data_IF_686880267336
#
_entry.id   IF_686880267336
#
_cell.length_a   1.000
_cell.length_b   1.000
_cell.length_c   1.000
_cell.angle_alpha   90.00
_cell.angle_beta   90.00
_cell.angle_gamma   90.00
#
_symmetry.space_group_name_H-M   'P 1'
#
loop_
_entity.id
_entity.type
_entity.pdbx_description
1 polymer ?
#
# COMPACT_ATOMS: atom_id res chain seq x y z
N UNK A 1 41.74 -14.37 -43.62
CA UNK A 1 41.31 -14.90 -42.57
C UNK A 1 40.39 -13.89 -41.59
N UNK A 2 39.30 -14.11 -42.74
CA UNK A 2 38.12 -13.15 -42.03
C UNK A 2 36.39 -13.81 -42.94
N UNK A 3 36.62 -14.86 -42.54
CA UNK A 3 34.96 -15.65 -43.03
C UNK A 3 34.56 -16.35 -42.07
N UNK A 4 34.52 -16.59 -41.30
CA UNK A 4 33.92 -17.53 -40.10
C UNK A 4 33.09 -17.13 -38.67
N UNK A 5 32.80 -15.65 -38.77
CA UNK A 5 31.73 -15.66 -37.51
C UNK A 5 30.62 -14.74 -38.21
N UNK A 6 30.03 -14.92 -39.57
CA UNK A 6 28.58 -14.25 -39.72
C UNK A 6 27.96 -15.52 -39.41
N UNK A 7 28.21 -17.04 -39.39
CA UNK A 7 27.48 -18.15 -39.44
C UNK A 7 26.59 -17.69 -38.23
N UNK A 8 27.58 -18.07 -36.83
CA UNK A 8 27.02 -18.21 -35.61
C UNK A 8 26.05 -16.94 -34.95
N UNK A 9 26.00 -15.91 -35.50
CA UNK A 9 25.04 -14.54 -35.31
C UNK A 9 23.39 -14.65 -35.57
N UNK A 10 23.43 -15.83 -37.00
CA UNK A 10 22.00 -15.66 -37.64
C UNK A 10 21.00 -17.14 -36.64
N UNK A 11 22.00 -17.76 -36.07
CA UNK A 11 21.58 -18.70 -35.30
C UNK A 11 20.97 -18.46 -33.95
N UNK A 12 21.79 -17.85 -33.29
CA UNK A 12 21.11 -17.06 -32.32
C UNK A 12 19.74 -16.33 -32.49
N UNK A 13 19.71 -15.00 -33.27
CA UNK A 13 18.58 -14.58 -33.59
C UNK A 13 17.46 -15.34 -33.84
N UNK A 14 17.56 -16.43 -34.32
CA UNK A 14 16.37 -17.14 -35.22
C UNK A 14 15.70 -17.87 -33.47
N UNK A 15 16.81 -18.18 -32.77
CA UNK A 15 16.28 -18.68 -31.38
C UNK A 15 15.43 -17.92 -30.88
N UNK A 16 16.31 -16.54 -30.18
CA UNK A 16 15.05 -15.12 -29.95
C UNK A 16 13.86 -15.15 -30.62
N UNK A 17 13.86 -15.08 -31.88
CA UNK A 17 12.74 -14.85 -32.50
C UNK A 17 11.65 -16.21 -32.25
N UNK A 18 11.64 -17.39 -31.86
CA UNK A 18 11.23 -18.64 -31.88
C UNK A 18 10.38 -18.61 -30.25
N UNK A 19 11.59 -18.44 -29.26
CA UNK A 19 11.27 -18.06 -28.19
C UNK A 19 10.19 -17.05 -27.74
N UNK A 20 10.20 -16.11 -28.81
CA UNK A 20 9.25 -14.70 -28.20
C UNK A 20 8.14 -15.23 -29.32
N UNK A 21 8.12 -15.88 -30.62
CA UNK A 21 6.87 -16.43 -31.29
C UNK A 21 5.89 -17.44 -30.01
N UNK A 22 6.98 -18.26 -29.42
CA UNK A 22 6.56 -19.68 -28.11
C UNK A 22 5.89 -18.61 -27.26
N UNK A 23 6.63 -17.67 -26.89
CA UNK A 23 6.04 -16.38 -25.78
C UNK A 23 4.56 -16.36 -25.84
N UNK A 24 4.86 -15.99 -27.01
CA UNK A 24 3.46 -14.76 -27.71
C UNK A 24 1.98 -16.30 -27.82
N UNK A 25 2.47 -16.49 -28.57
CA UNK A 25 1.68 -18.42 -28.59
C UNK A 25 1.12 -18.93 -27.15
N UNK A 26 2.14 -18.89 -26.10
CA UNK A 26 1.48 -19.05 -24.56
C UNK A 26 0.40 -18.43 -23.93
N UNK A 27 1.09 -17.15 -24.53
CA UNK A 27 -0.12 -15.81 -23.63
C UNK A 27 -1.62 -15.44 -24.37
N UNK A 28 -1.72 -16.43 -25.63
CA UNK A 28 -2.87 -16.57 -26.69
C UNK A 28 -3.51 -17.97 -25.70
N UNK A 29 -3.02 -18.87 -24.90
CA UNK A 29 -4.03 -20.02 -24.95
C UNK A 29 -4.35 -19.89 -22.88
N UNK A 30 -4.56 -19.12 -22.40
CA UNK A 30 -4.86 -18.30 -21.02
C UNK A 30 -6.17 -17.61 -21.28
N UNK A 31 -6.90 -17.42 -22.25
CA UNK A 31 -8.07 -16.78 -22.39
C UNK A 31 -8.89 -17.26 -22.61
N UNK A 32 -9.62 -18.31 -22.43
CA UNK A 32 -10.62 -18.94 -22.50
C UNK A 32 -11.04 -19.69 -21.35
N UNK A 33 -11.51 -18.87 -20.33
CA UNK A 33 -12.61 -19.40 -19.42
C UNK A 33 -14.02 -18.49 -19.72
N UNK A 34 -14.76 -18.69 -20.20
CA UNK A 34 -16.16 -17.78 -20.63
C UNK A 34 -17.05 -18.39 -19.85
N UNK A 35 -17.32 -17.32 -18.88
CA UNK A 35 -18.55 -17.22 -18.34
C UNK A 35 -19.37 -16.44 -19.59
N UNK A 36 -20.21 -17.23 -18.94
CA UNK A 36 -21.92 -17.23 -20.02
C UNK A 36 -22.55 -15.80 -20.35
N UNK A 37 -21.77 -14.74 -20.56
CA UNK A 37 -22.23 -13.44 -21.01
C UNK A 37 -21.31 -12.82 -21.58
N UNK A 38 -20.12 -13.51 -22.41
CA UNK A 38 -19.20 -12.43 -23.39
C UNK A 38 -18.66 -10.81 -22.89
N UNK A 39 -18.42 -11.01 -21.31
CA UNK A 39 -17.87 -10.17 -20.59
C UNK A 39 -16.22 -10.02 -20.52
N UNK A 40 -15.67 -9.62 -21.15
CA UNK A 40 -14.20 -9.53 -20.74
C UNK A 40 -14.44 -9.18 -19.09
N UNK A 41 -13.00 -9.73 -18.74
CA UNK A 41 -12.72 -9.24 -17.38
C UNK A 41 -12.15 -8.12 -16.75
N UNK A 42 -11.32 -7.20 -18.54
CA UNK A 42 -11.38 -5.63 -18.25
C UNK A 42 -12.84 -4.81 -17.91
N UNK A 43 -14.03 -5.93 -18.55
CA UNK A 43 -15.25 -4.56 -18.79
C UNK A 43 -15.89 -4.64 -17.09
N UNK A 44 -15.93 -6.11 -16.65
CA UNK A 44 -16.40 -6.54 -15.71
C UNK A 44 -15.35 -5.54 -14.47
N UNK A 45 -14.64 -5.38 -14.13
CA UNK A 45 -13.74 -4.67 -13.60
C UNK A 45 -13.69 -3.26 -13.96
N UNK A 46 -14.29 -2.60 -14.93
CA UNK A 46 -14.67 -1.24 -14.99
C UNK A 46 -15.98 -1.11 -14.40
N UNK A 47 -16.99 -1.78 -14.20
CA UNK A 47 -18.28 -1.84 -13.20
C UNK A 47 -18.42 -1.48 -12.25
N UNK A 48 -17.05 -2.03 -11.82
CA UNK A 48 -16.82 -2.09 -9.92
C UNK A 48 -16.88 -0.39 -9.67
N UNK A 49 -16.26 0.38 -10.31
CA UNK A 49 -15.63 2.03 -10.00
C UNK A 49 -16.92 2.48 -10.52
N UNK A 50 -16.93 3.92 -9.51
CA UNK A 50 -18.06 4.97 -9.41
C UNK A 50 -17.26 5.64 -11.28
N UNK A 51 -18.22 6.40 -12.08
CA UNK A 51 -17.94 7.25 -12.76
C UNK A 51 -17.20 8.24 -12.25
N UNK A 52 -15.98 8.98 -12.54
CA UNK A 52 -14.98 9.78 -12.35
C UNK A 52 -15.33 11.31 -13.08
N UNK A 53 -15.15 11.82 -12.27
CA UNK A 53 -15.65 13.88 -12.77
C UNK A 53 -14.89 14.41 -14.47
N UNK A 54 -15.39 14.56 -14.90
CA UNK A 54 -14.78 15.65 -16.27
C UNK A 54 -13.10 15.88 -15.36
N UNK A 55 -12.41 16.04 -16.43
CA UNK A 55 -11.05 16.20 -15.84
C UNK A 55 -10.15 15.56 -15.17
N UNK A 56 -10.75 13.98 -14.96
CA UNK A 56 -9.58 13.16 -14.07
C UNK A 56 -9.77 11.77 -14.87
N UNK A 57 -8.92 11.38 -14.70
CA UNK A 57 -8.56 9.91 -15.20
C UNK A 57 -7.66 8.97 -14.28
N UNK A 58 -7.93 7.63 -14.42
CA UNK A 58 -7.48 6.78 -13.57
C UNK A 58 -6.52 5.53 -14.25
N UNK A 59 -5.77 5.09 -14.16
CA UNK A 59 -5.14 3.90 -14.68
C UNK A 59 -4.83 2.92 -13.83
N UNK A 60 -4.99 2.08 -14.19
CA UNK A 60 -4.71 0.74 -13.02
C UNK A 60 -2.56 0.60 -13.35
N UNK A 61 -2.27 0.37 -12.11
CA UNK A 61 -0.66 0.55 -12.28
C UNK A 61 -0.46 -0.74 -11.17
N UNK A 62 1.16 -1.11 -11.68
CA UNK A 62 1.80 -2.44 -11.04
C UNK A 62 2.89 -2.09 -10.04
N UNK A 63 2.48 -2.45 -8.62
CA UNK A 63 4.07 -2.04 -8.36
C UNK A 63 4.68 -3.02 -7.95
N UNK A 64 5.82 -3.20 -7.67
CA UNK A 64 6.54 -4.33 -7.47
C UNK A 64 7.25 -3.70 -6.16
N UNK A 65 7.09 -4.85 -5.22
CA UNK A 65 7.57 -5.00 -3.96
C UNK A 65 8.18 -6.43 -3.21
N UNK A 66 9.32 -6.22 -3.43
CA UNK A 66 10.07 -7.53 -3.39
C UNK A 66 10.20 -8.76 -3.45
N UNK A 67 9.01 -8.73 -5.09
CA UNK A 67 9.20 -9.64 -6.08
C UNK A 67 7.33 -10.05 -6.26
N UNK A 68 7.03 -9.24 -5.21
CA UNK A 68 5.23 -9.21 -4.80
C UNK A 68 4.85 -8.39 -5.92
N UNK A 69 3.84 -8.82 -6.68
CA UNK A 69 3.10 -7.64 -7.66
C UNK A 69 1.68 -7.13 -6.38
N UNK A 70 1.90 -5.71 -6.39
CA UNK A 70 1.10 -4.94 -6.07
C UNK A 70 0.11 -4.50 -6.60
N UNK A 71 -1.23 -4.47 -6.93
CA UNK A 71 -2.16 -3.91 -7.34
C UNK A 71 -2.57 -2.44 -7.22
N UNK A 72 -2.27 -1.67 -7.96
CA UNK A 72 -2.75 -0.15 -7.97
C UNK A 72 -3.62 0.90 -8.80
N UNK A 73 -3.86 1.51 -8.20
CA UNK A 73 -4.73 2.84 -8.99
C UNK A 73 -4.36 4.62 -9.01
N UNK A 74 -3.89 4.95 -10.07
CA UNK A 74 -3.05 6.12 -10.38
C UNK A 74 -4.45 7.30 -10.58
N UNK A 75 -4.95 8.31 -9.98
CA UNK A 75 -5.40 8.86 -10.38
C UNK A 75 -4.86 10.39 -10.87
N UNK A 76 -5.15 10.79 -11.82
CA UNK A 76 -4.34 12.14 -12.59
C UNK A 76 -5.43 12.92 -13.25
N UNK A 77 -4.93 14.41 -13.20
CA UNK A 77 -6.00 14.94 -13.64
C UNK A 77 -5.58 14.86 -15.62
N UNK A 78 -6.58 15.07 -16.15
CA UNK A 78 -6.43 14.71 -17.44
C UNK A 78 -6.01 16.14 -17.88
N UNK A 79 -6.28 17.52 -17.84
CA UNK A 79 -5.69 18.40 -18.30
C UNK A 79 -4.14 19.00 -18.02
N UNK A 80 -3.79 17.99 -18.00
CA UNK A 80 -2.11 18.58 -17.83
C UNK A 80 -1.50 19.23 -18.78
N UNK A 81 -0.59 20.04 -18.55
CA UNK A 81 0.47 20.78 -19.72
C UNK A 81 1.60 19.72 -19.96
N UNK A 82 1.87 19.78 -20.95
CA UNK A 82 3.19 19.19 -21.70
C UNK A 82 4.17 19.21 -20.58
N UNK A 83 5.52 18.18 -20.50
CA UNK A 83 6.26 18.15 -19.14
C UNK A 83 5.95 18.55 -17.67
N UNK A 84 4.62 19.31 -17.44
CA UNK A 84 4.11 19.22 -15.57
C UNK A 84 4.32 18.32 -15.02
N UNK A 85 5.01 18.56 -14.06
CA UNK A 85 5.29 17.48 -13.55
C UNK A 85 3.78 17.94 -12.37
N UNK A 86 3.59 16.63 -11.94
CA UNK A 86 2.69 16.84 -10.24
C UNK A 86 3.18 16.60 -9.27
N UNK A 87 2.95 16.84 -8.09
CA UNK A 87 2.82 16.68 -6.64
C UNK A 87 2.34 15.04 -6.31
N UNK A 88 2.97 14.47 -5.95
CA UNK A 88 2.11 12.74 -5.53
C UNK A 88 1.88 12.47 -4.02
N UNK A 89 0.83 11.83 -4.03
CA UNK A 89 0.26 11.71 -2.79
C UNK A 89 -0.21 9.77 -2.90
N UNK A 90 0.71 8.96 -1.90
CA UNK A 90 0.64 8.09 -1.60
C UNK A 90 -0.22 7.84 -0.12
N UNK A 91 -1.13 6.86 -0.61
CA UNK A 91 -2.47 6.35 0.15
C UNK A 91 -2.48 5.18 0.82
N UNK A 92 -1.75 5.32 1.90
CA UNK A 92 -2.29 3.98 3.21
C UNK A 92 -3.45 3.61 3.77
N UNK A 93 -4.06 2.84 3.24
CA UNK A 93 -5.77 2.02 3.79
C UNK A 93 -5.39 1.76 5.13
N UNK A 94 -6.42 1.87 5.76
CA UNK A 94 -6.77 1.04 6.94
C UNK A 94 -6.63 -0.19 6.90
N UNK A 95 -7.46 -0.91 8.16
CA UNK A 95 -7.12 -2.05 8.76
C UNK A 95 -8.41 -3.09 7.43
N UNK A 96 -7.90 -4.06 6.96
CA UNK A 96 -8.66 -4.34 5.62
C UNK A 96 -9.36 -3.53 4.56
N UNK A 97 -8.79 -2.16 4.13
CA UNK A 97 -9.04 -1.48 3.31
C UNK A 97 -8.35 -2.08 2.18
N UNK A 98 -8.90 -1.22 0.92
CA UNK A 98 -8.19 -1.73 -0.12
C UNK A 98 -9.02 -0.64 -1.58
N UNK A 99 -8.12 -0.61 -2.37
CA UNK A 99 -7.92 0.47 -3.59
C UNK A 99 -9.47 0.80 -4.05
N UNK A 100 -10.47 0.59 -4.10
CA UNK A 100 -11.34 0.08 -4.48
C UNK A 100 -13.14 0.32 -3.05
N UNK A 101 -11.94 1.13 -2.58
CA UNK A 101 -12.77 0.96 -1.24
C UNK A 101 -12.77 3.01 -1.22
N UNK A 102 -12.14 3.16 0.01
CA UNK A 102 -12.12 4.46 0.27
C UNK A 102 -11.04 5.35 -0.77
N UNK A 103 -10.61 4.88 -1.14
CA UNK A 103 -9.66 5.61 -2.46
C UNK A 103 -10.13 6.04 -3.63
N UNK A 104 -11.49 5.11 -4.03
CA UNK A 104 -12.41 5.21 -5.15
C UNK A 104 -13.62 6.73 -4.61
N UNK A 105 -13.31 7.49 -3.75
CA UNK A 105 -14.13 8.20 -3.31
C UNK A 105 -12.83 9.80 -2.89
N UNK A 106 -11.81 9.43 -2.79
CA UNK A 106 -10.27 9.98 -2.77
C UNK A 106 -9.81 10.64 -3.91
N UNK A 107 -9.24 9.65 -4.77
CA UNK A 107 -8.42 9.67 -5.54
C UNK A 107 -8.94 10.79 -6.52
N UNK A 108 -10.39 10.59 -6.95
CA UNK A 108 -10.91 11.98 -8.10
C UNK A 108 -10.82 13.08 -7.10
N UNK A 109 -10.98 13.28 -6.32
CA UNK A 109 -10.66 14.98 -5.33
C UNK A 109 -9.33 15.29 -5.15
N UNK A 110 -8.53 14.32 -5.00
CA UNK A 110 -7.05 14.61 -4.99
C UNK A 110 -6.63 15.12 -5.96
N UNK A 111 -7.28 14.61 -7.46
CA UNK A 111 -6.65 14.67 -8.86
C UNK A 111 -7.27 15.83 -9.16
N UNK A 112 -8.16 16.35 -9.36
CA UNK A 112 -8.86 17.83 -9.48
C UNK A 112 -8.39 18.73 -8.80
N UNK A 113 -7.74 18.55 -7.86
CA UNK A 113 -6.98 19.16 -7.44
C UNK A 113 -5.28 19.46 -7.62
N UNK A 114 -5.41 19.08 -8.51
CA UNK A 114 -3.79 19.02 -9.33
C UNK A 114 -2.98 17.97 -8.82
N UNK A 115 -2.94 17.14 -7.78
CA UNK A 115 -2.18 15.94 -7.36
C UNK A 115 -2.60 14.72 -8.28
N UNK A 116 -1.10 14.31 -8.54
CA UNK A 116 -1.15 12.18 -8.79
C UNK A 116 -1.39 12.07 -7.17
N UNK A 117 -2.84 10.81 -7.48
CA UNK A 117 -3.27 9.98 -6.07
C UNK A 117 -2.54 8.61 -6.01
N UNK A 118 -2.13 8.19 -5.70
CA UNK A 118 -1.82 6.70 -5.96
C UNK A 118 -2.52 5.49 -4.66
N UNK A 119 -3.53 5.43 -5.11
CA UNK A 119 -4.18 3.88 -3.99
C UNK A 119 -3.52 2.52 -4.66
N UNK A 120 -3.19 1.81 -3.36
CA UNK A 120 -2.92 0.46 -3.65
C UNK A 120 -3.07 -0.57 -2.74
N UNK A 121 -3.52 -1.80 -3.16
CA UNK A 121 -3.77 -2.91 -2.00
C UNK A 121 -2.34 -2.72 -1.58
N UNK A 122 -2.10 -3.64 -0.19
CA UNK A 122 -1.17 -4.29 0.42
C UNK A 122 -0.87 -5.27 -0.14
N UNK A 123 0.46 -6.09 0.59
CA UNK A 123 0.88 -7.49 -0.22
C UNK A 123 -0.06 -8.17 -0.08
N UNK A 124 -0.57 -9.40 -0.38
CA UNK A 124 -1.83 -10.30 0.04
C UNK A 124 -3.41 -9.70 0.46
N UNK A 125 -3.81 -8.71 -0.15
CA UNK A 125 -4.54 -8.01 -0.11
C UNK A 125 -5.00 -7.63 -1.31
N UNK A 126 -6.44 -7.20 -1.18
CA UNK A 126 -7.49 -7.04 -2.32
C UNK A 126 -7.12 -7.65 -3.45
N UNK A 127 -6.50 -7.44 -4.58
CA UNK A 127 -5.93 -7.75 -5.82
C UNK A 127 -4.33 -7.40 -6.05
N UNK A 128 -3.55 -7.38 -5.10
CA UNK A 128 -2.26 -7.44 -4.87
C UNK A 128 -2.11 -9.31 -4.72
N UNK A 129 -0.69 -9.74 -5.38
CA UNK A 129 -0.53 -11.29 -4.81
C UNK A 129 0.29 -11.34 -4.21
N UNK A 130 -0.08 -11.78 -2.94
CA UNK A 130 0.67 -12.97 -1.83
C UNK A 130 2.55 -12.91 -1.57
N UNK A 131 2.48 -13.01 -0.22
CA UNK A 131 3.54 -13.83 -0.03
C UNK A 131 3.57 -15.53 -0.14
N UNK A 132 4.51 -16.15 -0.95
CA UNK A 132 4.28 -17.59 -1.45
C UNK A 132 4.66 -18.47 0.05
N UNK A 133 4.23 -19.36 -0.08
CA UNK A 133 5.05 -20.25 1.18
C UNK A 133 4.96 -21.38 0.55
N UNK A 134 6.21 -22.10 0.62
CA UNK A 134 6.49 -23.88 -0.46
C UNK A 134 6.06 -25.17 0.51
N UNK A 135 5.49 -25.49 -0.19
CA UNK A 135 5.13 -26.34 0.52
C UNK A 135 4.97 -28.23 0.03
N UNK A 136 6.56 -28.11 -0.40
CA UNK A 136 6.92 -28.98 -0.82
C UNK A 136 8.71 -29.02 -0.40
N UNK A 137 9.53 -29.96 -0.48
CA UNK A 137 11.20 -29.70 -0.30
C UNK A 137 11.75 -28.93 -1.68
N UNK A 138 12.64 -27.87 -1.40
CA UNK A 138 13.58 -27.40 -2.91
C UNK A 138 13.87 -28.63 -3.43
N UNK A 139 13.28 -29.12 -4.76
CA UNK A 139 13.88 -29.43 -5.74
C UNK A 139 15.63 -29.06 -6.17
N UNK A 140 15.72 -30.05 -6.75
CA UNK A 140 17.24 -29.61 -7.58
C UNK A 140 17.14 -28.53 -8.13
N UNK A 141 17.94 -27.69 -8.47
CA UNK A 141 17.50 -26.41 -9.32
C UNK A 141 18.48 -26.88 -11.07
N UNK A 142 18.29 -25.98 -12.00
CA UNK A 142 18.86 -26.35 -13.00
C UNK A 142 20.25 -25.53 -12.85
N UNK A 143 20.64 -25.71 -14.14
CA UNK A 143 22.22 -25.16 -14.37
C UNK A 143 21.87 -23.42 -14.79
N UNK A 144 20.55 -22.73 -14.68
CA UNK A 144 20.67 -20.99 -14.55
C UNK A 144 20.27 -21.40 -12.92
N UNK A 145 20.23 -21.69 -11.89
CA UNK A 145 19.76 -21.47 -10.68
C UNK A 145 18.43 -21.83 -10.38
N UNK A 146 17.37 -22.03 -11.25
CA UNK A 146 16.12 -21.71 -11.03
C UNK A 146 15.23 -23.09 -11.01
N UNK A 147 13.98 -22.87 -10.45
CA UNK A 147 13.43 -23.50 -10.29
C UNK A 147 11.55 -23.75 -10.01
N UNK A 148 10.89 -24.49 -10.60
CA UNK A 148 9.54 -24.22 -10.47
C UNK A 148 9.05 -25.18 -9.17
N UNK A 149 8.23 -24.47 -8.38
CA UNK A 149 7.84 -25.27 -7.51
C UNK A 149 6.37 -24.56 -6.61
N UNK A 150 5.70 -25.52 -6.16
CA UNK A 150 4.19 -25.66 -5.52
C UNK A 150 4.80 -24.91 -4.38
N UNK A 151 3.73 -24.03 -4.38
CA UNK A 151 3.63 -22.71 -3.45
C UNK A 151 2.13 -22.33 -2.98
N UNK A 152 1.75 -22.49 -1.35
CA UNK A 152 0.11 -21.20 -0.97
C UNK A 152 0.31 -20.12 -0.82
N UNK A 153 -0.19 -19.21 -1.59
CA UNK A 153 -0.27 -18.05 -1.33
C UNK A 153 -1.33 -18.04 -0.03
N UNK A 154 -0.37 -16.84 0.82
CA UNK A 154 -0.98 -16.02 2.19
C UNK A 154 -1.95 -14.53 2.00
N UNK A 155 -2.92 -14.56 1.97
CA UNK A 155 -3.93 -13.72 1.82
C UNK A 155 -4.34 -12.96 3.45
N UNK A 156 -4.56 -12.04 3.12
CA UNK A 156 -4.80 -11.24 4.55
C UNK A 156 -4.10 -10.91 5.42
N UNK A 157 -2.91 -11.38 5.39
CA UNK A 157 -1.56 -11.24 6.14
C UNK A 157 -1.95 -9.55 6.64
N UNK A 158 -1.87 -8.99 7.92
CA UNK A 158 -1.33 -7.65 8.97
C UNK A 158 -0.06 -8.10 9.26
N UNK A 159 1.20 -7.25 8.00
CA UNK A 159 2.42 -7.54 8.58
C UNK A 159 3.06 -5.90 8.80
N UNK A 160 3.62 -5.39 9.48
CA UNK A 160 3.91 -4.15 9.61
C UNK A 160 5.04 -3.69 8.84
N UNK A 161 6.14 -5.17 8.76
CA UNK A 161 7.44 -4.51 8.41
C UNK A 161 7.17 -4.99 6.45
N UNK A 162 6.39 -5.88 6.23
CA UNK A 162 5.87 -6.09 4.80
C UNK A 162 5.59 -5.19 4.19
N UNK A 163 4.57 -4.19 5.10
CA UNK A 163 3.40 -3.24 4.67
C UNK A 163 3.60 -1.96 4.81
N UNK A 164 4.55 -1.42 5.63
CA UNK A 164 5.70 -0.02 5.80
C UNK A 164 7.38 -0.59 4.50
N UNK A 165 7.38 -1.59 3.64
CA UNK A 165 8.21 -1.42 2.37
C UNK A 165 7.34 -1.86 1.24
N UNK A 166 6.09 -1.84 1.27
CA UNK A 166 4.78 -1.90 0.28
C UNK A 166 4.68 -0.46 -0.07
N UNK A 167 4.82 0.56 1.03
CA UNK A 167 4.24 1.84 0.90
C UNK A 167 5.90 2.78 0.30
N UNK A 168 7.10 2.56 0.75
CA UNK A 168 8.37 2.84 0.55
C UNK A 168 8.69 2.53 -1.37
N UNK A 169 8.10 1.34 -1.74
CA UNK A 169 7.64 0.99 -2.50
C UNK A 169 7.13 1.49 -3.68
N UNK A 170 5.41 1.68 -3.33
CA UNK A 170 4.89 3.12 -3.70
C UNK A 170 5.32 4.16 -3.45
N UNK A 171 6.16 4.67 -3.03
CA UNK A 171 6.90 6.02 -3.23
C UNK A 171 7.74 6.25 -4.53
N UNK A 172 8.15 4.96 -4.52
CA UNK A 172 9.74 4.46 -5.11
C UNK A 172 9.08 4.80 -7.07
N UNK A 173 7.59 3.74 -6.89
CA UNK A 173 7.25 3.53 -8.19
C UNK A 173 6.78 4.93 -8.91
N UNK A 174 6.31 6.22 -7.80
CA UNK A 174 5.85 7.62 -7.90
C UNK A 174 7.11 8.27 -8.49
N UNK A 175 8.41 8.42 -7.87
CA UNK A 175 9.57 9.03 -8.26
C UNK A 175 9.83 8.34 -9.86
N UNK A 176 9.72 7.50 -10.12
CA UNK A 176 9.79 6.86 -11.04
C UNK A 176 8.75 7.33 -12.53
N UNK A 177 7.97 7.45 -12.18
CA UNK A 177 6.63 7.45 -13.30
C UNK A 177 6.79 8.80 -13.62
N UNK A 178 6.49 8.85 -15.02
CA UNK A 178 6.52 10.00 -15.98
C UNK A 178 5.56 11.26 -15.40
N UNK A 179 5.95 12.14 -15.57
CA UNK A 179 4.87 13.33 -14.73
C UNK A 179 4.70 13.61 -13.40
N UNK A 180 5.29 12.90 -13.10
CA UNK A 180 5.54 13.25 -11.29
C UNK A 180 6.85 13.90 -10.98
N UNK A 181 6.58 14.72 -9.62
CA UNK A 181 7.56 15.58 -9.30
C UNK A 181 8.23 14.59 -8.30
N UNK A 182 8.75 13.94 -8.57
CA UNK A 182 9.75 13.58 -7.40
C UNK A 182 10.09 13.47 -5.70
N UNK A 183 10.40 15.20 -6.07
CA UNK A 183 10.49 15.86 -4.95
C UNK A 183 9.80 16.70 -4.45
N UNK A 184 8.08 16.18 -4.94
CA UNK A 184 7.19 16.25 -4.05
C UNK A 184 6.35 15.30 -3.52
N UNK A 185 6.54 14.13 -2.77
CA UNK A 185 6.02 13.26 -2.71
C UNK A 185 5.40 13.28 -1.05
N UNK A 186 4.20 13.27 -0.86
CA UNK A 186 3.14 13.32 0.34
C UNK A 186 2.46 11.96 0.51
N UNK A 187 2.93 11.86 1.96
CA UNK A 187 1.68 10.45 2.85
C UNK A 187 0.21 10.90 3.09
N UNK A 188 -0.49 10.18 2.98
CA UNK A 188 -1.55 10.03 3.54
C UNK A 188 -1.96 8.66 4.30
N UNK A 189 -2.45 8.38 4.97
CA UNK A 189 -2.96 7.32 6.16
C UNK A 189 -4.09 7.69 7.04
N UNK A 190 -4.48 6.12 6.85
CA UNK A 190 -5.94 6.35 7.46
C UNK A 190 -5.94 4.77 8.77
N UNK A 191 -6.38 5.45 9.90
CA UNK A 191 -6.45 4.46 11.29
C UNK A 191 -4.92 3.52 11.31
N UNK A 192 -5.34 2.41 10.47
CA UNK A 192 -3.98 1.09 10.65
C UNK A 192 -3.04 2.12 10.09
N UNK A 193 -3.51 2.56 8.62
CA UNK A 193 -2.38 2.99 7.51
C UNK A 193 -1.75 4.59 8.10
N UNK A 194 -2.61 5.10 9.05
CA UNK A 194 -1.88 6.41 9.60
C UNK A 194 -0.70 5.94 10.58
N UNK A 195 -1.11 5.04 11.24
CA UNK A 195 0.41 4.34 12.42
C UNK A 195 1.69 3.86 10.92
N UNK A 196 1.29 3.29 9.75
CA UNK A 196 2.22 2.94 9.00
C UNK A 196 2.98 4.41 8.25
N UNK A 197 2.36 5.13 7.66
CA UNK A 197 2.72 6.72 7.19
C UNK A 197 3.78 7.27 7.99
N UNK A 198 3.11 7.09 9.44
CA UNK A 198 4.46 7.52 10.30
C UNK A 198 5.46 6.88 10.73
N UNK A 199 5.56 5.79 10.17
CA UNK A 199 6.99 5.13 10.68
C UNK A 199 7.40 5.53 9.56
N UNK A 200 6.93 5.25 8.34
CA UNK A 200 8.11 5.86 6.94
C UNK A 200 8.13 6.94 6.71
N UNK A 201 7.63 7.85 7.32
CA UNK A 201 7.88 9.53 7.27
C UNK A 201 9.20 9.76 7.62
N UNK A 202 9.41 8.94 8.86
CA UNK A 202 10.63 8.88 9.71
C UNK A 202 11.47 8.33 9.54
N UNK A 203 11.42 7.44 8.36
CA UNK A 203 13.24 6.53 7.60
C UNK A 203 12.77 6.74 6.13
N UNK A 204 11.59 8.00 5.34
CA UNK A 204 11.99 7.92 4.13
C UNK A 204 12.23 9.47 3.94
N UNK A 205 13.06 9.23 3.24
CA UNK A 205 13.75 10.98 3.15
C UNK A 205 13.09 11.64 1.84
N UNK A 206 12.42 10.97 0.98
CA UNK A 206 11.79 11.50 -0.38
C UNK A 206 10.41 12.29 0.15
N UNK A 207 9.69 11.91 1.48
CA UNK A 207 7.95 12.34 2.13
C UNK A 207 8.75 13.67 2.37
N UNK A 208 7.88 14.11 1.68
CA UNK A 208 7.56 16.28 2.15
C UNK A 208 6.82 16.45 2.95
N UNK A 209 5.47 15.43 3.00
CA UNK A 209 4.33 16.34 3.73
C UNK A 209 3.66 14.72 4.29
N UNK A 210 3.38 15.04 5.48
CA UNK A 210 2.63 14.00 5.98
C UNK A 210 0.81 14.05 6.55
N UNK A 211 0.07 13.47 6.37
CA UNK A 211 -1.87 13.52 6.52
C UNK A 211 -1.93 12.44 7.60
N UNK A 212 -1.98 12.44 8.67
CA UNK A 212 -2.84 11.50 9.05
C UNK A 212 -4.38 11.52 9.55
N UNK A 213 -5.29 10.98 9.45
CA UNK A 213 -6.32 10.76 10.09
C UNK A 213 -7.30 9.54 11.22
N UNK A 214 -7.43 9.85 12.38
CA UNK A 214 -7.64 8.78 13.04
C UNK A 214 -6.49 7.56 13.15
N UNK A 215 -5.63 8.04 13.28
CA UNK A 215 -4.17 7.01 13.02
C UNK A 215 -4.24 6.15 14.06
N UNK A 216 -3.80 4.67 13.87
CA UNK A 216 -3.70 3.45 15.13
C UNK A 216 -2.04 3.60 15.32
N UNK A 217 -1.61 4.26 16.35
CA UNK A 217 -0.28 4.03 16.85
C UNK A 217 0.63 2.83 17.36
N UNK A 218 -0.45 1.70 17.61
CA UNK A 218 0.23 0.65 18.25
C UNK A 218 0.61 1.02 20.01
N UNK A 219 0.16 1.66 20.04
CA UNK A 219 -0.07 2.79 21.95
C UNK A 219 -0.62 1.51 22.70
N UNK A 220 -1.16 0.53 22.03
CA UNK A 220 -1.72 -0.39 23.05
C UNK A 220 -0.24 -2.08 23.26
N UNK A 221 0.91 -1.78 23.41
CA UNK A 221 1.53 -3.08 23.88
C UNK A 221 1.64 -3.00 25.35
N UNK A 222 0.27 -2.65 25.73
CA UNK A 222 -0.02 -2.93 27.72
C UNK A 222 -0.17 -4.62 27.80
N UNK A 223 0.65 -5.21 28.09
CA UNK A 223 0.37 -6.54 28.31
C UNK A 223 1.20 -6.96 29.73
N UNK A 224 1.02 -8.08 30.86
CA UNK A 224 2.32 -8.08 31.50
C UNK A 224 2.95 -8.92 30.94
N UNK A 225 3.17 -9.18 29.69
CA UNK A 225 4.14 -10.06 28.78
C UNK A 225 5.36 -8.84 27.70
N UNK A 226 6.05 -8.07 28.13
CA UNK A 226 6.98 -7.28 27.09
C UNK A 226 7.19 -8.17 25.80
N UNK A 227 6.92 -8.99 25.67
CA UNK A 227 7.52 -10.08 24.52
C UNK A 227 6.56 -10.97 23.59
N UNK A 228 5.13 -10.65 23.71
CA UNK A 228 4.06 -11.54 23.72
C UNK A 228 4.39 -11.73 21.98
N UNK A 229 5.10 -10.71 20.85
CA UNK A 229 5.21 -11.12 20.01
C UNK A 229 6.91 -11.97 19.29
N UNK A 230 7.43 -11.81 20.90
CA UNK A 230 8.82 -12.65 20.79
C UNK A 230 8.20 -14.04 20.64
N UNK A 231 7.71 -14.56 21.85
CA UNK A 231 6.82 -15.71 21.73
C UNK A 231 6.44 -16.30 20.78
N UNK A 232 5.45 -15.90 19.77
CA UNK A 232 5.01 -16.65 18.13
C UNK A 232 6.66 -16.92 17.80
N UNK A 233 7.25 -15.67 17.33
CA UNK A 233 8.68 -15.33 16.74
C UNK A 233 9.61 -16.82 17.06
N UNK A 234 9.75 -17.38 18.60
CA UNK A 234 10.42 -18.69 18.13
C UNK A 234 9.95 -19.58 18.31
N UNK A 235 7.80 -20.03 18.16
CA UNK A 235 7.00 -21.34 17.77
C UNK A 235 7.50 -21.04 16.01
N UNK A 236 7.08 -20.30 15.12
CA UNK A 236 7.73 -19.74 14.07
C UNK A 236 9.23 -20.23 13.58
N UNK A 237 10.10 -19.87 14.26
CA UNK A 237 11.33 -19.82 13.97
C UNK A 237 11.69 -21.63 14.46
N UNK A 238 11.00 -22.45 14.85
CA UNK A 238 11.35 -23.63 15.73
C UNK A 238 10.21 -24.69 14.82
N UNK A 239 9.54 -23.79 13.59
CA UNK A 239 8.23 -24.97 12.90
C UNK A 239 7.34 -25.01 13.73
N UNK A 240 7.11 -25.02 15.31
CA UNK A 240 5.68 -25.10 15.54
C UNK A 240 4.28 -24.84 15.43
N UNK A 241 4.66 -23.66 14.57
CA UNK A 241 3.73 -23.47 14.30
C UNK A 241 3.50 -22.55 12.55
N UNK A 242 2.63 -22.28 11.90
CA UNK A 242 2.39 -21.77 10.48
C UNK A 242 3.11 -20.60 10.36
N UNK A 243 4.25 -19.91 9.47
CA UNK A 243 4.59 -18.72 9.31
C UNK A 243 3.62 -17.43 9.17
N UNK A 244 2.10 -17.16 9.49
CA UNK A 244 1.63 -16.46 9.79
C UNK A 244 -0.31 -17.28 9.73
N UNK A 245 0.11 -17.31 11.37
CA UNK A 245 -1.04 -18.55 11.91
C UNK A 245 -2.09 -17.45 11.84
N UNK A 246 -3.75 -18.02 11.96
CA UNK A 246 -4.71 -17.42 12.33
C UNK A 246 -4.93 -16.85 13.68
N UNK A 247 -5.72 -16.08 13.92
CA UNK A 247 -6.08 -15.64 14.85
C UNK A 247 -6.77 -16.56 15.98
N UNK A 248 -6.86 -16.75 17.16
CA UNK A 248 -7.78 -17.71 17.78
C UNK A 248 -8.97 -17.34 18.06
N UNK A 249 -9.50 -15.78 17.84
CA UNK A 249 -10.06 -15.37 17.66
C UNK A 249 -10.82 -14.67 16.32
N UNK A 250 -11.90 -14.93 15.52
CA UNK A 250 -11.70 -14.14 14.14
C UNK A 250 -12.53 -13.30 14.01
N UNK A 251 -11.95 -12.00 13.88
CA UNK A 251 -13.10 -10.90 14.12
C UNK A 251 -14.38 -11.01 13.00
N UNK A 252 -15.69 -10.14 12.85
CA UNK A 252 -16.76 -10.07 11.59
C UNK A 252 -17.10 -11.38 11.43
N UNK A 253 -17.94 -11.34 10.25
CA UNK A 253 -18.98 -12.23 9.68
C UNK A 253 -17.75 -13.42 9.06
N UNK A 254 -18.51 -15.09 9.00
CA UNK A 254 -17.59 -15.87 8.28
C UNK A 254 -17.63 -15.50 7.03
N UNK A 255 -16.60 -15.69 6.07
CA UNK A 255 -16.49 -15.11 4.41
C UNK A 255 -16.03 -13.54 4.47
N UNK A 256 -16.28 -12.48 5.36
CA UNK A 256 -15.54 -11.35 5.33
C UNK A 256 -13.94 -11.53 5.39
N UNK A 257 -13.47 -10.47 4.79
CA UNK A 257 -11.80 -10.38 5.02
C UNK A 257 -11.62 -10.02 6.20
N UNK A 258 -11.91 -9.17 6.97
CA UNK A 258 -11.60 -9.54 8.54
C UNK A 258 -11.83 -11.09 9.23
N UNK A 259 -12.70 -11.83 9.00
CA UNK A 259 -12.79 -12.93 9.25
C UNK A 259 -10.95 -13.85 9.14
N UNK A 260 -10.80 -13.28 7.80
CA UNK A 260 -9.55 -14.61 7.24
C UNK A 260 -8.46 -13.46 7.53
N UNK A 261 -8.24 -12.81 8.54
CA UNK A 261 -7.61 -11.91 8.67
C UNK A 261 -6.33 -12.16 9.68
N UNK A 262 -4.92 -12.14 9.50
CA UNK A 262 -3.79 -13.28 9.88
C UNK A 262 -2.69 -11.84 10.31
N UNK A 263 -2.83 -11.98 12.09
CA UNK A 263 -1.86 -10.96 12.45
C UNK A 263 -0.24 -11.68 12.60
N UNK A 264 0.68 -11.30 11.85
CA UNK A 264 1.92 -11.26 12.01
C UNK A 264 2.78 -10.41 13.26
N UNK A 265 2.24 -11.05 14.47
CA UNK A 265 3.07 -10.38 15.83
C UNK A 265 4.13 -10.21 15.57
N UNK A 266 4.78 -10.94 15.57
CA UNK A 266 6.49 -11.25 15.27
C UNK A 266 7.31 -10.89 14.49
N UNK A 267 6.22 -10.25 13.28
CA UNK A 267 7.02 -9.03 12.89
C UNK A 267 6.92 -7.45 12.80
N UNK A 268 6.45 -7.64 14.18
CA UNK A 268 6.21 -6.00 14.77
C UNK A 268 6.61 -5.76 15.94
N UNK A 269 7.82 -6.59 16.15
CA UNK A 269 7.99 -6.31 17.51
C UNK A 269 9.13 -5.13 17.52
N UNK A 270 9.45 -4.54 16.20
CA UNK A 270 10.40 -3.25 16.43
C UNK A 270 9.50 -1.83 15.61
N UNK A 271 7.67 -2.18 15.44
CA UNK A 271 7.58 -1.86 14.97
C UNK A 271 6.19 -0.81 16.18
N UNK A 272 7.00 -0.03 16.49
CA UNK A 272 6.14 1.79 17.41
C UNK A 272 6.49 2.78 16.88
N UNK A 273 5.34 2.95 15.91
CA UNK A 273 5.19 4.28 15.04
C UNK A 273 5.03 5.25 16.36
N UNK A 274 4.70 5.72 17.15
CA UNK A 274 4.97 6.80 18.20
C UNK A 274 6.13 7.40 18.35
N UNK A 275 7.01 5.62 18.72
CA UNK A 275 8.10 6.36 19.25
C UNK A 275 9.41 6.66 17.73
N UNK A 276 8.59 6.29 16.98
CA UNK A 276 9.51 7.04 15.86
C UNK A 276 8.97 8.56 15.46
N UNK A 277 8.14 8.92 16.25
CA UNK A 277 7.85 10.31 15.62
C UNK A 277 8.63 11.11 16.24
N UNK A 278 9.72 11.14 17.04
CA UNK A 278 10.19 12.76 16.78
C UNK A 278 11.27 12.56 15.72
N UNK A 279 12.13 11.66 14.60
CA UNK A 279 12.25 11.46 13.60
C UNK A 279 11.60 12.45 12.53
N UNK A 280 10.14 12.29 12.85
CA UNK A 280 9.95 13.40 11.38
C UNK A 280 10.32 14.56 11.49
N UNK A 281 10.40 15.08 10.24
CA UNK A 281 10.98 16.28 10.13
C UNK A 281 10.07 17.04 8.78
N UNK A 282 9.14 16.47 8.41
CA UNK A 282 8.27 17.55 7.45
C UNK A 282 6.99 17.52 8.07
N UNK A 283 6.63 18.61 6.99
CA UNK A 283 4.44 19.26 7.99
C UNK A 283 3.97 18.03 7.91
N UNK A 284 3.22 18.70 9.13
CA UNK A 284 2.30 17.13 9.51
C UNK A 284 0.87 17.27 10.03
N UNK A 285 -0.09 17.19 9.28
CA UNK A 285 -1.24 17.06 9.48
C UNK A 285 -1.69 16.29 10.11
N UNK A 286 -2.68 16.33 11.79
CA UNK A 286 -2.96 15.27 12.03
C UNK A 286 -4.56 15.11 12.66
N UNK A 287 -5.34 14.54 12.04
CA UNK A 287 -7.12 14.78 12.02
C UNK A 287 -7.67 13.32 13.13
N UNK A 288 -8.11 14.29 13.85
CA UNK A 288 -8.30 13.07 15.22
C UNK A 288 -10.09 13.28 15.37
N UNK A 289 -10.65 12.07 15.83
CA UNK A 289 -12.25 12.63 16.11
C UNK A 289 -12.22 11.91 17.91
N UNK A 290 -13.40 12.67 18.77
CA UNK A 290 -13.43 13.02 19.76
C UNK A 290 -14.26 11.61 20.17
N UNK A 291 -15.05 11.19 19.66
CA UNK A 291 -15.46 9.77 19.75
C UNK A 291 -15.22 8.49 19.31
N UNK A 292 -13.96 8.45 19.15
CA UNK A 292 -13.47 7.31 18.34
C UNK A 292 -13.70 6.35 19.18
N UNK A 293 -14.29 5.32 18.76
CA UNK A 293 -15.04 3.77 18.97
C UNK A 293 -13.90 3.04 19.18
N UNK A 294 -12.84 3.37 18.91
CA UNK A 294 -11.51 2.21 18.10
C UNK A 294 -9.97 2.30 19.00
N UNK A 295 -9.81 3.78 18.86
CA UNK A 295 -8.77 4.25 18.69
C UNK A 295 -9.04 5.32 19.71
N UNK A 296 -8.35 5.43 21.73
CA UNK A 296 -7.87 6.48 22.14
C UNK A 296 -7.00 7.48 21.64
N UNK A 297 -7.75 8.94 20.94
CA UNK A 297 -6.93 9.74 20.40
C UNK A 297 -6.05 10.19 21.03
N UNK A 298 -5.85 10.54 22.60
CA UNK A 298 -4.66 11.00 23.26
C UNK A 298 -3.60 10.39 23.40
N UNK A 299 -3.90 8.81 23.32
CA UNK A 299 -2.52 7.73 22.81
C UNK A 299 -2.09 7.68 21.93
N UNK A 300 -2.87 8.22 20.79
CA UNK A 300 -2.66 8.13 18.89
C UNK A 300 -2.16 9.57 18.42
N UNK A 301 -3.30 9.87 18.01
CA UNK A 301 -3.00 11.31 17.14
C UNK A 301 -2.38 12.33 18.10
N UNK A 302 -3.05 12.72 18.87
CA UNK A 302 -2.36 13.85 19.98
C UNK A 302 -1.30 13.95 20.49
N UNK A 303 -0.50 12.41 21.15
CA UNK A 303 0.63 12.24 21.26
C UNK A 303 1.77 12.20 20.46
N UNK A 304 1.44 11.34 19.02
CA UNK A 304 1.99 12.18 18.06
C UNK A 304 2.37 13.96 17.67
N UNK A 305 1.28 14.10 17.90
CA UNK A 305 1.57 15.76 17.71
C UNK A 305 2.05 16.22 18.82
N UNK A 306 1.82 16.10 19.97
CA UNK A 306 2.80 16.60 21.07
C UNK A 306 4.18 16.35 21.25
N UNK A 307 4.55 15.38 20.20
CA UNK A 307 6.27 14.75 20.18
C UNK A 307 6.71 15.87 19.19
N UNK A 308 6.07 15.63 18.32
CA UNK A 308 6.12 17.06 16.54
C UNK A 308 6.84 18.31 17.40
N UNK A 309 5.43 18.16 18.03
CA UNK A 309 5.68 19.99 18.85
C UNK A 309 6.66 20.30 19.18
N UNK A 310 6.91 19.15 20.39
CA UNK A 310 8.44 19.38 21.22
C UNK A 310 9.74 19.23 20.35
N UNK A 311 9.64 18.37 19.04
CA UNK A 311 10.76 18.34 18.20
C UNK A 311 10.88 19.75 17.29
N UNK A 312 9.79 20.68 17.74
CA UNK A 312 9.81 21.67 16.28
C UNK A 312 9.44 21.56 15.04
N UNK A 313 8.37 20.36 14.94
CA UNK A 313 8.40 20.13 13.48
C UNK A 313 7.47 20.62 12.95
N UNK A 314 6.99 21.37 12.55
CA UNK A 314 5.53 22.29 11.61
C UNK A 314 4.33 21.29 11.91
N UNK A 315 3.37 21.30 12.76
CA UNK A 315 2.13 20.02 12.89
C UNK A 315 1.20 20.67 13.40
N UNK A 316 -0.12 20.29 12.81
CA UNK A 316 -1.31 20.85 12.88
C UNK A 316 -2.38 19.30 13.58
N UNK A 317 -2.77 19.83 14.67
CA UNK A 317 -3.53 18.72 15.18
C UNK A 317 -5.37 19.31 14.60
N UNK A 318 -6.10 18.60 14.46
CA UNK A 318 -7.60 18.76 14.18
C UNK A 318 -7.67 18.00 14.93
N UNK A 319 -8.79 17.98 15.91
CA UNK A 319 -9.53 17.49 16.59
C UNK A 319 -11.12 17.91 16.36
N UNK A 320 -11.82 16.82 15.51
CA UNK A 320 -13.35 16.78 15.59
C UNK A 320 -14.23 16.36 16.50
N UNK A 321 -15.24 17.34 16.82
CA UNK A 321 -16.03 17.05 18.53
C UNK A 321 -16.60 16.52 17.38
N UNK A 322 -17.85 15.63 18.45
CA UNK A 322 -18.96 14.40 18.21
C UNK A 322 -18.60 14.02 17.42
N UNK A 323 -17.48 13.94 16.66
CA UNK A 323 -17.21 12.44 15.59
C UNK A 323 -16.80 11.48 16.62
N UNK A 324 -17.03 10.36 15.25
CA UNK A 324 -16.84 8.88 15.79
C UNK A 324 -15.71 8.61 14.33
N UNK A 325 -14.98 7.45 14.87
CA UNK A 325 -14.47 6.87 13.63
C UNK A 325 -14.43 6.57 12.48
N UNK A 326 -15.43 6.27 12.48
CA UNK A 326 -16.19 5.74 10.51
C UNK A 326 -17.06 7.17 10.19
N UNK A 327 -17.58 7.84 11.55
CA UNK A 327 -18.02 9.08 10.56
C UNK A 327 -17.29 9.78 9.49
N UNK A 328 -16.04 9.64 9.96
CA UNK A 328 -14.83 10.96 9.27
C UNK A 328 -14.74 10.07 8.23
N UNK A 329 -15.33 9.29 7.30
CA UNK A 329 -15.23 8.55 6.30
C UNK A 329 -16.78 8.84 5.52
N UNK A 330 -17.67 9.58 6.11
CA UNK A 330 -19.08 9.68 5.60
C UNK A 330 -19.10 11.03 5.87
N UNK A 331 -20.09 10.86 6.88
CA UNK A 331 -20.82 12.69 7.37
C UNK A 331 -19.61 14.03 7.57
N UNK A 332 -18.13 13.48 7.84
CA UNK A 332 -17.56 14.81 8.02
C UNK A 332 -16.13 14.42 6.79
N UNK A 333 -16.66 13.60 5.49
CA UNK A 333 -15.33 13.92 4.50
C UNK A 333 -15.37 14.53 3.82
N UNK A 334 -16.54 15.50 3.75
CA UNK A 334 -16.25 16.89 2.36
C UNK A 334 -15.13 17.67 3.63
N UNK A 335 -15.44 17.91 4.95
CA UNK A 335 -14.67 18.83 5.74
C UNK A 335 -13.20 18.39 5.85
N UNK A 336 -12.65 17.04 6.31
CA UNK A 336 -11.57 16.21 6.35
C UNK A 336 -11.03 16.79 4.93
N UNK A 337 -11.58 16.12 3.71
CA UNK A 337 -10.72 16.65 2.41
C UNK A 337 -10.49 17.72 2.05
N UNK A 338 -11.11 18.87 2.90
CA UNK A 338 -10.60 20.50 2.45
C UNK A 338 -9.33 20.50 3.26
N UNK A 339 -10.03 20.28 4.63
CA UNK A 339 -8.05 20.54 5.66
C UNK A 339 -7.30 19.79 5.33
N UNK A 340 -7.46 18.57 4.13
CA UNK A 340 -6.05 17.92 3.66
C UNK A 340 -5.52 18.72 3.01
N UNK A 341 -6.30 18.75 1.58
CA UNK A 341 -6.01 19.97 0.80
C UNK A 341 -5.66 21.17 0.51
N UNK A 342 -6.05 21.53 1.80
CA UNK A 342 -5.89 23.35 1.95
C UNK A 342 -4.04 23.01 2.72
N UNK A 343 -3.59 21.83 3.66
CA UNK A 343 -2.54 21.31 3.98
C UNK A 343 -1.65 21.27 3.25
N UNK A 344 -2.14 20.37 2.07
CA UNK A 344 -0.97 19.71 1.31
C UNK A 344 -0.44 20.78 0.36
N UNK A 345 -2.10 21.90 0.08
CA UNK A 345 -1.41 22.68 -1.29
C UNK A 345 -0.11 24.39 -1.00
N UNK A 346 -0.21 23.98 1.23
CA UNK A 346 0.88 24.71 1.88
C UNK A 346 2.07 24.15 2.03
N UNK A 347 1.87 22.96 2.03
CA UNK A 347 3.58 22.71 2.56
C UNK A 347 3.51 21.27 1.56
N UNK A 348 3.35 21.23 0.03
CA UNK A 348 3.83 20.43 -1.05
C UNK A 348 3.89 21.08 -2.34
N UNK A 349 3.26 21.87 -2.59
CA UNK A 349 3.36 22.51 -3.80
C UNK A 349 4.30 23.88 -4.08
N UNK A 350 4.06 23.98 -2.77
CA UNK A 350 5.17 25.51 -2.93
C UNK A 350 7.20 25.00 -2.95
#
# INVERSE_FOLDING_TARGET
MLAMNSIKFSGYIRRIMKQLILYSLALGAVVSASGQNGETQAQARARKYPALPEGVERGAVTIWSDGTRMAGDLYLPKDRKPNQKLPAIVFANGTGGAKRKLPVRLGPVFASNGYAFLAFDYRGWGESDSQLMMVQPMPETDETGEVMVKARAIRWQVDFAGQVEDIRNAIAFLVGEPGIDGSAIGLLGTSYGGGLVTWVAAHEPRVKCLVMQVPGMAAGRSGKDPFPPYALKVKQARGETEPVPYKTQRRGKKGSRYYHMRYNTARSIDYVPVATASQIKVPTLIIDVEKDELLNFEKNGKRVADILKKEGTIVKHHLLNGATHYSIYNEHLKHVLELQIDWLNEHLKN
#
